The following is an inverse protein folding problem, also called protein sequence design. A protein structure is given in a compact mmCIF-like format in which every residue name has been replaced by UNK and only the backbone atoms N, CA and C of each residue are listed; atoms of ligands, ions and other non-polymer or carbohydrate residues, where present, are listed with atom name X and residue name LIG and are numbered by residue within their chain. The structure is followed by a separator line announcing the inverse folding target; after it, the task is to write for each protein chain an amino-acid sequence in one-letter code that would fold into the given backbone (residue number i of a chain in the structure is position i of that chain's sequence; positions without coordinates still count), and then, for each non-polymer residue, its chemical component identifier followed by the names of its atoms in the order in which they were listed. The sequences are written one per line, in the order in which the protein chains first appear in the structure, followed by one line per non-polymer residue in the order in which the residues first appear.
data_IF_964108782923
#
_entry.id   IF_964108782923
#
_cell.length_a   1.000
_cell.length_b   1.000
_cell.length_c   1.000
_cell.angle_alpha   90.00
_cell.angle_beta   90.00
_cell.angle_gamma   90.00
#
_symmetry.space_group_name_H-M   'P 1'
#
loop_
_entity.id
_entity.type
_entity.pdbx_description
1 polymer ?
#
# COMPACT_ATOMS: atom_id res chain seq x y z
N UNK A 1 -60.67 -47.82 -48.61
CA UNK A 1 -61.48 -46.33 -47.80
C UNK A 1 -60.87 -46.59 -46.33
N UNK A 2 -60.80 -44.85 -45.77
CA UNK A 2 -60.44 -44.59 -45.15
C UNK A 2 -60.84 -45.09 -43.56
N UNK A 3 -59.68 -45.31 -42.55
CA UNK A 3 -59.98 -45.31 -41.10
C UNK A 3 -58.93 -43.67 -40.40
N UNK A 4 -60.47 -43.27 -40.00
CA UNK A 4 -60.40 -42.02 -39.12
C UNK A 4 -59.87 -42.50 -37.72
N UNK A 5 -58.54 -42.11 -37.19
CA UNK A 5 -57.82 -41.87 -35.91
C UNK A 5 -57.94 -40.64 -35.63
N UNK A 6 -58.99 -40.32 -34.59
CA UNK A 6 -58.74 -39.10 -33.70
C UNK A 6 -57.63 -38.81 -32.88
N UNK A 7 -56.86 -38.09 -33.14
CA UNK A 7 -55.88 -38.05 -31.79
C UNK A 7 -56.72 -36.74 -30.95
N UNK A 8 -56.62 -37.04 -29.58
CA UNK A 8 -57.03 -36.26 -28.63
C UNK A 8 -55.80 -35.35 -28.49
N UNK A 9 -55.92 -34.20 -28.50
CA UNK A 9 -54.32 -33.35 -28.45
C UNK A 9 -54.67 -33.24 -26.67
N UNK A 10 -53.66 -33.97 -25.84
CA UNK A 10 -53.60 -33.34 -24.05
C UNK A 10 -52.60 -31.79 -24.35
N UNK A 11 -53.31 -31.16 -24.12
CA UNK A 11 -52.13 -29.83 -23.93
C UNK A 11 -51.75 -29.59 -22.35
N UNK A 12 -50.68 -30.32 -22.07
CA UNK A 12 -49.99 -30.22 -20.91
C UNK A 12 -49.28 -28.50 -21.26
N UNK A 13 -50.00 -28.06 -19.90
CA UNK A 13 -49.70 -26.70 -19.48
C UNK A 13 -48.19 -26.43 -19.05
N UNK A 14 -46.99 -26.26 -19.50
CA UNK A 14 -45.75 -26.27 -18.89
C UNK A 14 -45.61 -25.05 -17.95
N UNK A 15 -46.42 -24.75 -16.57
CA UNK A 15 -45.01 -23.85 -15.86
C UNK A 15 -44.18 -24.06 -15.70
N UNK A 16 -43.72 -22.71 -16.85
CA UNK A 16 -42.42 -22.10 -15.94
C UNK A 16 -42.26 -21.50 -14.94
N UNK A 17 -41.63 -22.09 -14.36
CA UNK A 17 -40.63 -21.30 -12.72
C UNK A 17 -40.03 -20.55 -13.00
N UNK A 18 -40.22 -19.10 -13.36
CA UNK A 18 -38.97 -18.51 -13.47
C UNK A 18 -38.54 -18.23 -11.83
N UNK A 19 -37.16 -19.16 -11.64
CA UNK A 19 -36.12 -18.44 -10.75
C UNK A 19 -35.75 -17.04 -10.72
N UNK A 20 -36.06 -16.65 -10.06
CA UNK A 20 -35.16 -15.01 -10.27
C UNK A 20 -33.82 -15.48 -9.77
N UNK A 21 -32.70 -15.87 -10.42
CA UNK A 21 -30.94 -15.62 -10.16
C UNK A 21 -30.99 -14.59 -9.43
N UNK A 22 -31.19 -14.18 -8.29
CA UNK A 22 -30.27 -13.17 -7.16
C UNK A 22 -28.75 -13.42 -7.90
N UNK A 23 -28.28 -12.26 -8.71
CA UNK A 23 -27.28 -11.89 -8.83
C UNK A 23 -26.32 -11.99 -7.81
N UNK A 24 -25.53 -12.84 -7.88
CA UNK A 24 -24.70 -12.68 -6.38
C UNK A 24 -24.19 -11.35 -5.79
N UNK A 25 -25.14 -10.56 -5.01
CA UNK A 25 -25.08 -8.76 -4.79
C UNK A 25 -23.00 -8.96 -4.67
N UNK A 26 -22.51 -8.22 -5.08
CA UNK A 26 -21.22 -7.52 -5.16
C UNK A 26 -20.82 -8.01 -3.79
N UNK A 27 -19.93 -9.35 -3.12
CA UNK A 27 -19.50 -8.85 -1.77
C UNK A 27 -18.68 -8.28 -1.77
N UNK A 28 -18.63 -6.86 -0.55
CA UNK A 28 -17.55 -6.32 -0.65
C UNK A 28 -16.15 -7.50 -0.77
N UNK A 29 -15.30 -6.57 -1.77
CA UNK A 29 -13.87 -6.60 -1.61
C UNK A 29 -13.61 -6.98 -0.56
N UNK A 30 -12.91 -8.51 -0.37
CA UNK A 30 -12.09 -8.62 0.89
C UNK A 30 -10.70 -7.77 1.33
N UNK A 31 -10.32 -7.23 0.45
CA UNK A 31 -9.43 -6.20 0.53
C UNK A 31 -9.62 -4.99 0.23
N UNK A 32 -9.19 -4.07 1.40
CA UNK A 32 -9.36 -2.74 1.92
C UNK A 32 -8.32 -1.89 0.86
N UNK A 33 -8.77 -1.19 0.09
CA UNK A 33 -8.06 -0.14 -0.60
C UNK A 33 -6.94 0.53 0.01
N UNK A 34 -7.94 1.28 0.36
CA UNK A 34 -7.33 1.94 1.68
C UNK A 34 -6.64 1.77 2.64
N UNK A 35 -6.00 0.35 2.60
CA UNK A 35 -4.70 -0.19 4.15
C UNK A 35 -3.31 -0.85 2.79
N UNK A 36 -2.96 -0.79 3.91
CA UNK A 36 -1.55 -1.53 3.43
C UNK A 36 -1.28 -3.14 3.91
N UNK A 37 -0.74 -3.91 3.55
CA UNK A 37 -0.71 -5.61 3.28
C UNK A 37 0.21 -5.67 3.58
N UNK A 38 1.34 -6.49 4.31
CA UNK A 38 2.25 -7.71 4.21
C UNK A 38 1.67 -8.90 3.45
N UNK A 39 2.63 -9.28 2.19
CA UNK A 39 2.57 -10.47 1.65
C UNK A 39 3.50 -11.36 2.37
N UNK A 40 3.04 -12.26 2.88
CA UNK A 40 4.03 -13.81 3.02
C UNK A 40 3.59 -14.84 2.16
N UNK A 41 4.63 -16.00 2.39
CA UNK A 41 4.08 -17.08 1.43
C UNK A 41 3.45 -18.02 2.84
N UNK A 42 3.27 -19.37 2.57
CA UNK A 42 2.98 -20.21 3.39
C UNK A 42 4.28 -20.84 3.91
N UNK A 43 5.11 -21.09 2.57
CA UNK A 43 6.18 -21.66 3.04
C UNK A 43 7.31 -21.20 3.53
N UNK A 44 7.45 -20.18 3.53
CA UNK A 44 8.48 -19.58 4.31
C UNK A 44 7.94 -18.91 5.61
N UNK A 45 6.96 -19.19 5.74
CA UNK A 45 5.64 -18.35 6.84
C UNK A 45 5.98 -17.17 7.20
N UNK A 46 5.39 -16.71 8.55
CA UNK A 46 4.64 -15.05 8.68
C UNK A 46 6.11 -14.45 8.79
N UNK A 47 7.59 -14.73 8.79
CA UNK A 47 8.93 -14.27 9.40
C UNK A 47 9.21 -13.00 8.39
N UNK A 48 9.28 -13.96 6.79
CA UNK A 48 10.08 -12.75 5.48
C UNK A 48 8.50 -12.73 5.08
N UNK A 49 8.42 -11.07 4.53
CA UNK A 49 7.30 -10.83 3.32
C UNK A 49 8.17 -9.95 2.02
N UNK A 50 7.22 -10.19 1.21
CA UNK A 50 7.82 -9.66 0.19
C UNK A 50 8.25 -8.07 0.06
N UNK A 51 9.13 -8.04 -0.36
CA UNK A 51 10.04 -6.48 -0.18
C UNK A 51 10.65 -5.75 -1.49
N UNK A 52 10.25 -4.49 -1.55
CA UNK A 52 11.28 -3.47 -2.68
C UNK A 52 12.20 -3.02 -2.06
N UNK A 53 13.59 -3.67 -1.74
CA UNK A 53 14.76 -3.41 -0.87
C UNK A 53 15.55 -2.31 -1.69
N UNK A 54 16.18 -1.54 -0.79
CA UNK A 54 17.03 -0.51 -1.33
C UNK A 54 18.52 -1.36 -1.79
N UNK A 55 18.78 -1.52 -3.03
CA UNK A 55 19.85 -2.34 -3.24
C UNK A 55 20.58 -1.72 -4.02
N UNK A 56 20.56 -0.23 -4.26
CA UNK A 56 21.68 1.07 -4.32
C UNK A 56 21.78 0.82 -5.91
N UNK A 57 21.16 0.24 -6.84
CA UNK A 57 20.96 -0.25 -8.12
C UNK A 57 19.32 0.97 -8.74
N UNK A 58 18.25 -0.53 -9.19
CA UNK A 58 17.07 -0.06 -9.94
C UNK A 58 16.24 0.00 -8.52
N UNK A 59 16.54 -0.23 -7.44
CA UNK A 59 15.48 -0.50 -6.74
C UNK A 59 14.21 -1.03 -6.64
N UNK A 60 14.29 -1.71 -7.57
CA UNK A 60 13.02 -2.22 -8.53
C UNK A 60 13.12 -3.94 -8.20
N UNK A 61 13.98 -4.84 -7.86
CA UNK A 61 13.83 -6.21 -7.92
C UNK A 61 12.82 -6.67 -6.34
N UNK A 62 12.15 -7.27 -6.63
CA UNK A 62 11.47 -7.99 -5.44
C UNK A 62 11.85 -9.34 -4.34
N UNK A 63 12.23 -9.33 -3.65
CA UNK A 63 12.97 -10.20 -2.97
C UNK A 63 11.72 -10.55 -1.08
N UNK A 64 11.95 -11.49 -1.16
CA UNK A 64 11.59 -12.04 0.07
C UNK A 64 12.17 -11.56 1.35
N UNK A 65 12.17 -10.83 1.94
CA UNK A 65 12.90 -10.37 3.10
C UNK A 65 12.62 -10.63 4.71
N UNK A 66 13.15 -10.38 6.17
CA UNK A 66 12.87 -10.73 7.08
C UNK A 66 11.82 -9.38 6.99
N UNK A 67 10.87 -10.05 7.62
CA UNK A 67 9.23 -9.00 8.09
C UNK A 67 9.95 -7.97 8.98
N UNK A 68 9.55 -6.72 8.60
CA UNK A 68 9.92 -5.45 9.13
C UNK A 68 9.09 -4.32 8.86
N UNK A 69 8.86 -3.02 9.77
CA UNK A 69 8.00 -2.64 9.28
C UNK A 69 9.03 -1.68 8.52
N UNK A 70 8.98 -1.82 6.97
CA UNK A 70 9.80 -0.59 6.67
C UNK A 70 8.85 -0.66 5.03
N UNK A 71 8.52 0.63 4.36
CA UNK A 71 8.10 1.04 3.46
C UNK A 71 7.70 -0.05 2.29
N UNK A 72 8.89 -0.56 1.95
CA UNK A 72 9.39 -1.96 0.91
C UNK A 72 8.65 -2.47 1.00
N UNK A 73 7.88 -3.69 2.51
CA UNK A 73 7.73 -4.72 2.48
C UNK A 73 5.46 -4.12 2.90
N UNK A 74 5.47 -2.51 2.50
CA UNK A 74 3.94 -2.40 2.84
C UNK A 74 3.41 -2.18 1.45
N UNK A 75 2.53 -3.03 1.03
CA UNK A 75 1.97 -2.86 -0.12
C UNK A 75 0.40 -2.61 -0.19
N UNK A 76 0.28 -1.24 -0.74
CA UNK A 76 -0.95 -1.08 -1.20
C UNK A 76 -1.73 -2.06 -2.76
N UNK A 77 -3.19 -2.80 -2.40
CA UNK A 77 -3.90 -3.43 -3.44
C UNK A 77 -5.00 -2.99 -3.72
N UNK A 78 -4.79 -2.18 -5.06
CA UNK A 78 -5.91 -1.52 -5.26
C UNK A 78 -6.66 -1.85 -6.65
N UNK A 79 -7.75 -1.98 -6.47
CA UNK A 79 -8.63 -2.58 -7.30
C UNK A 79 -8.58 -1.93 -8.49
N UNK A 80 -8.33 -2.52 -9.89
CA UNK A 80 -8.83 -2.03 -11.18
C UNK A 80 -10.23 -2.25 -11.69
N UNK A 81 -10.12 -2.92 -13.03
CA UNK A 81 -11.21 -3.19 -13.71
C UNK A 81 -11.07 -5.34 -13.41
N UNK A 82 -12.93 -5.69 -13.92
CA UNK A 82 -12.30 -7.27 -14.45
C UNK A 82 -11.81 -7.64 -13.16
N UNK A 83 -12.01 -8.09 -11.62
CA UNK A 83 -11.57 -8.44 -10.57
C UNK A 83 -9.80 -8.40 -10.39
N UNK A 84 -9.26 -7.41 -11.35
CA UNK A 84 -7.94 -7.28 -11.23
C UNK A 84 -7.65 -6.50 -10.23
N UNK A 85 -6.29 -6.04 -9.66
CA UNK A 85 -5.63 -5.55 -8.61
C UNK A 85 -4.61 -4.81 -9.04
N UNK A 86 -4.00 -3.73 -8.80
CA UNK A 86 -2.76 -2.99 -8.82
C UNK A 86 -1.68 -3.10 -7.41
N UNK A 87 -0.52 -3.78 -7.10
CA UNK A 87 0.04 -3.51 -6.35
C UNK A 87 1.05 -2.77 -6.65
N UNK A 88 1.43 -2.24 -5.52
CA UNK A 88 2.32 -0.93 -5.57
C UNK A 88 2.62 -1.06 -3.97
N UNK A 89 4.22 -0.29 -3.61
CA UNK A 89 4.99 -0.06 -2.19
C UNK A 89 4.39 1.46 -1.35
N UNK A 90 4.38 1.34 -0.47
CA UNK A 90 4.76 2.64 0.33
C UNK A 90 5.77 2.80 0.38
N UNK A 91 6.70 2.86 -0.21
CA UNK A 91 7.98 3.53 -0.55
C UNK A 91 8.04 4.11 -1.80
N UNK A 92 8.32 3.28 -3.20
CA UNK A 92 8.37 3.92 -4.65
C UNK A 92 7.16 4.38 -5.30
N UNK A 93 5.85 4.29 -4.17
CA UNK A 93 4.60 5.08 -4.38
C UNK A 93 3.46 4.60 -5.24
N UNK A 94 2.83 5.48 -5.35
CA UNK A 94 1.46 4.98 -6.83
C UNK A 94 2.16 4.65 -8.12
N UNK A 95 3.50 5.61 -8.30
CA UNK A 95 3.35 5.66 -9.77
C UNK A 95 4.86 4.24 -9.92
N UNK A 96 4.94 3.48 -8.94
CA UNK A 96 5.23 1.98 -9.82
C UNK A 96 4.89 0.82 -9.03
N UNK A 97 4.30 -0.22 -10.06
CA UNK A 97 3.47 -1.25 -9.70
C UNK A 97 4.39 -2.55 -10.23
N UNK A 98 4.52 -3.35 -9.26
CA UNK A 98 4.64 -5.04 -9.70
C UNK A 98 3.86 -5.50 -10.76
N UNK A 99 4.96 -6.03 -11.74
CA UNK A 99 4.96 -6.00 -12.95
C UNK A 99 5.80 -7.37 -13.08
N UNK A 100 5.00 -8.19 -14.15
CA UNK A 100 5.26 -9.50 -15.16
C UNK A 100 6.11 -8.76 -16.22
N UNK A 101 7.15 -8.40 -16.43
CA UNK A 101 7.68 -7.48 -17.67
C UNK A 101 7.95 -8.78 -18.96
N UNK A 102 7.69 -8.80 -19.71
CA UNK A 102 7.44 -9.31 -21.42
C UNK A 102 8.23 -8.75 -22.08
N UNK A 103 10.16 -8.87 -21.65
CA UNK A 103 10.84 -8.47 -22.36
C UNK A 103 11.76 -9.39 -22.85
N UNK A 104 11.13 -10.43 -23.70
CA UNK A 104 12.07 -11.79 -24.59
C UNK A 104 13.19 -12.27 -23.78
N UNK A 105 13.78 -12.05 -21.99
CA UNK A 105 14.98 -12.55 -21.77
C UNK A 105 14.04 -12.77 -20.48
N UNK A 106 13.68 -12.10 -19.72
CA UNK A 106 12.94 -12.33 -18.40
C UNK A 106 11.50 -12.28 -17.84
N UNK A 107 10.69 -13.96 -18.79
CA UNK A 107 9.09 -13.52 -19.06
C UNK A 107 8.35 -14.14 -17.57
N UNK A 108 9.22 -14.73 -16.44
CA UNK A 108 8.50 -14.70 -15.23
C UNK A 108 9.40 -14.28 -14.02
N UNK A 109 10.22 -12.99 -14.16
CA UNK A 109 10.76 -12.03 -13.40
C UNK A 109 10.32 -11.41 -12.88
N UNK A 110 9.19 -10.99 -12.10
CA UNK A 110 8.64 -9.47 -11.31
C UNK A 110 9.42 -8.69 -10.81
N UNK A 111 8.95 -7.21 -11.42
CA UNK A 111 10.00 -6.28 -11.43
C UNK A 111 8.62 -5.37 -10.91
N UNK A 112 9.49 -4.16 -10.27
CA UNK A 112 8.87 -3.03 -9.93
C UNK A 112 8.71 -1.74 -10.86
N UNK A 113 8.07 -1.84 -12.29
CA UNK A 113 8.12 -0.87 -13.32
C UNK A 113 7.42 0.11 -13.20
N UNK A 114 7.34 1.20 -13.94
CA UNK A 114 6.43 2.38 -13.93
C UNK A 114 5.15 2.40 -13.73
N UNK A 115 4.17 2.40 -13.17
CA UNK A 115 2.47 2.16 -13.74
C UNK A 115 2.36 2.32 -15.32
N UNK A 116 2.02 1.95 -15.82
CA UNK A 116 0.98 1.52 -17.21
C UNK A 116 -0.03 0.30 -17.36
N UNK A 117 -0.96 0.77 -18.05
CA UNK A 117 -1.99 -0.10 -18.17
C UNK A 117 -1.64 -0.94 -19.36
N UNK A 118 -0.74 -1.96 -18.70
CA UNK A 118 -0.15 -3.33 -19.17
C UNK A 118 -1.12 -4.64 -18.37
N UNK A 119 -1.00 -5.54 -19.30
CA UNK A 119 -1.60 -7.12 -18.49
C UNK A 119 -0.72 -7.50 -17.53
N UNK A 120 0.68 -7.33 -17.72
CA UNK A 120 1.67 -7.91 -16.55
C UNK A 120 1.32 -6.94 -15.39
N UNK A 121 0.68 -5.91 -15.35
CA UNK A 121 0.64 -5.27 -13.82
C UNK A 121 -0.73 -5.11 -13.33
N UNK A 122 -1.69 -6.04 -14.44
CA UNK A 122 -2.86 -6.50 -13.45
C UNK A 122 -2.66 -7.88 -13.04
N UNK A 123 -3.05 -7.84 -11.58
CA UNK A 123 -3.07 -8.98 -10.51
C UNK A 123 -4.48 -9.13 -10.27
N UNK A 124 -4.45 -10.67 -10.14
CA UNK A 124 -5.74 -11.45 -9.80
C UNK A 124 -5.42 -12.38 -8.51
N UNK A 125 -6.02 -11.95 -7.52
CA UNK A 125 -6.31 -12.34 -6.05
C UNK A 125 -6.95 -13.28 -5.98
N UNK A 126 -7.08 -14.88 -6.41
CA UNK A 126 -7.65 -15.84 -6.16
C UNK A 126 -7.48 -16.63 -4.55
N UNK A 127 -9.18 -16.07 -3.88
CA UNK A 127 -8.61 -17.30 -2.49
C UNK A 127 -8.48 -18.57 -2.44
N UNK A 128 -7.94 -18.50 -1.78
CA UNK A 128 -7.36 -20.35 -1.70
C UNK A 128 -7.59 -20.98 -0.20
N UNK A 129 -7.79 -22.09 0.10
CA UNK A 129 -7.89 -22.76 1.35
C UNK A 129 -6.50 -21.85 2.39
N UNK A 130 -7.31 -22.18 3.95
CA UNK A 130 -6.57 -21.22 4.68
C UNK A 130 -6.19 -20.11 4.83
N UNK A 131 -7.11 -18.99 4.07
CA UNK A 131 -7.41 -17.61 4.44
C UNK A 131 -5.80 -16.70 3.32
N UNK A 132 -5.18 -17.83 2.10
CA UNK A 132 -4.39 -17.71 1.40
C UNK A 132 -4.71 -17.47 0.10
N UNK A 133 -4.04 -16.58 -0.94
CA UNK A 133 -4.53 -16.11 -2.01
C UNK A 133 -3.51 -16.79 -3.09
N UNK A 134 -3.70 -16.98 -4.48
CA UNK A 134 -3.21 -16.86 -5.54
C UNK A 134 -2.89 -16.00 -6.49
N UNK A 135 -1.52 -15.40 -6.83
CA UNK A 135 -1.50 -14.31 -7.38
C UNK A 135 -1.12 -14.70 -8.56
N UNK A 136 -2.02 -14.53 -9.77
CA UNK A 136 -2.01 -14.14 -11.01
C UNK A 136 -1.88 -12.77 -11.98
N UNK A 137 -0.96 -12.93 -13.02
CA UNK A 137 -1.37 -11.71 -13.62
C UNK A 137 -2.30 -11.98 -15.08
N UNK A 138 -2.65 -11.25 -15.36
CA UNK A 138 -3.70 -11.16 -16.91
C UNK A 138 -3.11 -11.55 -18.06
N UNK A 139 -1.34 -11.13 -17.67
CA UNK A 139 -0.85 -11.76 -19.10
C UNK A 139 -0.60 -13.48 -19.56
N UNK A 140 -0.09 -14.10 -18.33
CA UNK A 140 0.46 -15.43 -18.24
C UNK A 140 -1.09 -16.00 -18.04
N UNK A 141 -2.05 -15.13 -17.38
CA UNK A 141 -3.37 -16.07 -17.08
C UNK A 141 -3.28 -16.91 -15.30
N UNK A 142 -4.16 -18.06 -15.10
CA UNK A 142 -4.14 -18.76 -13.96
C UNK A 142 -3.68 -19.90 -14.47
N UNK A 143 -2.73 -20.31 -15.58
CA UNK A 143 -1.70 -21.06 -15.68
C UNK A 143 -0.33 -20.74 -14.86
N UNK A 144 -0.23 -19.71 -14.63
CA UNK A 144 1.36 -19.41 -13.85
C UNK A 144 0.72 -18.52 -12.82
N UNK A 145 1.40 -18.52 -11.35
CA UNK A 145 1.48 -17.64 -10.00
C UNK A 145 2.59 -17.31 -9.39
N UNK A 146 2.46 -16.08 -9.03
CA UNK A 146 3.53 -16.09 -8.11
C UNK A 146 4.00 -16.98 -7.24
N UNK A 147 5.40 -16.95 -7.26
CA UNK A 147 6.16 -18.02 -6.54
C UNK A 147 7.11 -17.53 -5.73
N UNK A 148 8.06 -18.20 -4.69
CA UNK A 148 9.08 -18.29 -4.18
C UNK A 148 10.20 -19.30 -4.41
N UNK A 149 11.14 -19.46 -5.29
CA UNK A 149 11.80 -20.68 -5.90
C UNK A 149 12.81 -21.37 -4.80
N UNK A 150 12.73 -22.27 -5.13
CA UNK A 150 13.97 -23.33 -4.00
C UNK A 150 15.07 -23.57 -4.60
N UNK A 151 15.85 -22.39 -4.56
CA UNK A 151 17.20 -22.06 -5.61
C UNK A 151 18.00 -22.02 -4.23
N UNK A 152 17.87 -22.07 -2.86
CA UNK A 152 18.82 -22.73 -1.81
C UNK A 152 18.72 -21.15 -0.67
N UNK A 153 18.23 -20.05 -1.56
CA UNK A 153 18.37 -18.72 -1.40
C UNK A 153 16.81 -18.50 -0.46
N UNK A 154 16.08 -19.17 -1.51
CA UNK A 154 14.78 -19.12 -1.00
C UNK A 154 14.34 -17.75 -0.27
N UNK A 155 14.40 -17.06 -1.38
CA UNK A 155 13.85 -15.79 -1.22
C UNK A 155 13.76 -14.82 -2.60
N UNK A 156 14.04 -15.62 -3.49
CA UNK A 156 13.75 -14.85 -5.14
C UNK A 156 12.10 -15.45 -5.44
N UNK A 157 11.07 -13.45 -6.02
CA UNK A 157 10.52 -14.45 -6.44
C UNK A 157 10.28 -14.43 -7.64
N UNK A 158 9.48 -15.71 -8.14
CA UNK A 158 8.88 -15.64 -9.76
C UNK A 158 7.68 -15.91 -10.41
N UNK A 159 7.09 -16.14 -11.29
CA UNK A 159 5.81 -16.91 -11.61
C UNK A 159 6.52 -17.94 -12.42
N UNK A 160 5.66 -19.01 -11.72
CA UNK A 160 5.91 -20.50 -11.89
C UNK A 160 4.70 -21.06 -12.73
N UNK A 161 4.83 -22.25 -12.61
CA UNK A 161 2.98 -23.38 -13.02
C UNK A 161 2.61 -23.35 -11.68
N UNK A 162 1.13 -22.83 -12.35
CA UNK A 162 0.35 -22.66 -10.59
C UNK A 162 0.47 -24.77 -10.89
N UNK A 163 0.60 -24.66 -9.53
CA UNK A 163 0.22 -25.91 -8.91
C UNK A 163 0.23 -25.52 -7.22
N UNK A 164 -0.25 -26.93 -6.49
CA UNK A 164 -0.31 -26.95 -5.16
C UNK A 164 0.93 -26.80 -4.17
N UNK A 165 1.51 -25.93 -4.02
CA UNK A 165 2.99 -25.71 -3.80
C UNK A 165 2.63 -24.23 -3.03
N UNK A 166 3.48 -24.73 -1.71
CA UNK A 166 3.45 -23.51 -0.44
C UNK A 166 3.80 -22.00 -0.59
N UNK A 167 5.14 -22.05 -1.63
CA UNK A 167 5.33 -21.06 -2.06
C UNK A 167 4.64 -19.84 -3.06
N UNK A 168 3.54 -20.56 -3.62
CA UNK A 168 2.69 -19.59 -4.17
C UNK A 168 1.28 -19.28 -3.41
N UNK A 169 1.11 -19.56 -2.03
CA UNK A 169 0.49 -19.55 -0.97
C UNK A 169 0.64 -18.09 -0.30
N UNK A 170 0.12 -17.25 -0.51
CA UNK A 170 0.23 -15.90 -0.49
C UNK A 170 -0.73 -15.62 0.79
N UNK A 171 -0.25 -15.33 2.04
CA UNK A 171 -1.10 -14.69 3.30
C UNK A 171 -1.34 -13.19 2.88
N UNK A 172 -1.92 -12.54 2.96
CA UNK A 172 -2.28 -11.04 3.13
C UNK A 172 -2.90 -10.66 4.18
N UNK A 173 -1.67 -10.21 5.18
CA UNK A 173 -1.84 -9.42 6.54
C UNK A 173 -2.33 -8.16 6.36
N UNK A 174 -3.15 -7.62 6.92
CA UNK A 174 -3.69 -6.14 6.47
C UNK A 174 -2.72 -5.70 7.90
N UNK A 175 -2.23 -4.30 7.48
CA UNK A 175 -1.62 -3.94 7.91
C UNK A 175 -2.24 -2.74 9.05
N UNK A 176 -2.82 -3.19 10.21
CA UNK A 176 -4.00 -2.43 10.86
C UNK A 176 -3.36 -0.99 11.19
N UNK A 177 -4.16 -0.20 11.12
CA UNK A 177 -3.69 1.32 11.08
C UNK A 177 -3.40 1.69 12.49
N UNK A 178 -3.21 0.39 14.01
CA UNK A 178 -2.49 0.73 15.10
C UNK A 178 -1.13 0.35 15.22
N UNK A 179 -0.17 -0.03 14.22
CA UNK A 179 0.78 -0.28 14.61
C UNK A 179 1.94 0.61 13.18
N UNK A 180 1.38 1.73 12.61
CA UNK A 180 1.90 2.03 11.74
C UNK A 180 2.52 3.33 12.30
N UNK A 181 1.86 3.82 13.63
CA UNK A 181 1.69 4.98 14.12
C UNK A 181 2.84 5.54 15.41
N UNK A 182 3.54 4.51 15.56
CA UNK A 182 4.80 4.54 16.84
C UNK A 182 6.29 4.77 16.28
N UNK A 183 6.11 5.21 14.92
CA UNK A 183 7.59 5.90 14.23
C UNK A 183 7.56 6.71 13.23
N UNK A 184 5.97 7.42 12.99
CA UNK A 184 5.62 8.37 12.42
C UNK A 184 5.93 9.17 12.87
N UNK A 185 6.51 10.52 12.81
CA UNK A 185 7.11 11.97 13.84
C UNK A 185 5.44 12.66 13.42
N UNK A 186 4.92 13.18 14.10
CA UNK A 186 3.56 13.24 14.53
C UNK A 186 3.49 14.49 15.36
N UNK A 187 2.84 15.13 15.71
CA UNK A 187 2.40 16.44 17.00
C UNK A 187 2.64 15.80 18.03
N UNK A 188 2.50 14.55 18.73
CA UNK A 188 2.72 13.83 20.09
C UNK A 188 3.82 13.57 20.18
N UNK A 189 4.66 12.88 19.14
CA UNK A 189 6.07 12.75 19.14
C UNK A 189 7.41 13.30 19.22
N UNK A 190 6.96 14.63 17.76
CA UNK A 190 7.55 15.49 17.42
C UNK A 190 8.69 16.37 18.37
N UNK A 191 10.54 16.39 18.29
CA UNK A 191 11.23 16.88 18.86
C UNK A 191 11.98 17.75 18.09
N UNK A 192 11.63 17.38 16.69
CA UNK A 192 12.46 18.54 16.02
C UNK A 192 11.76 18.77 14.47
N UNK A 193 11.58 19.66 13.98
CA UNK A 193 11.34 19.91 12.59
C UNK A 193 12.46 21.10 12.26
N UNK A 194 13.06 20.41 10.69
CA UNK A 194 13.44 20.99 9.91
C UNK A 194 12.96 21.88 8.51
N UNK A 195 13.07 22.85 8.71
CA UNK A 195 12.29 23.60 7.75
C UNK A 195 13.77 24.49 6.14
N UNK A 196 12.39 24.79 5.21
CA UNK A 196 13.69 25.45 4.43
C UNK A 196 12.77 27.25 4.32
N UNK A 197 13.75 28.35 4.09
CA UNK A 197 13.45 29.84 3.50
C UNK A 197 14.55 30.31 2.37
N UNK A 198 13.79 30.31 1.47
CA UNK A 198 14.54 30.83 0.22
C UNK A 198 15.60 29.99 0.16
N UNK A 199 15.70 28.73 0.18
CA UNK A 199 16.55 27.72 0.21
C UNK A 199 17.91 27.85 1.73
N UNK A 200 18.09 28.82 2.26
CA UNK A 200 18.46 28.80 3.38
C UNK A 200 17.51 27.67 4.66
N UNK A 201 18.36 26.70 4.89
CA UNK A 201 17.90 25.83 6.13
C UNK A 201 17.31 26.27 7.55
N UNK A 202 16.58 26.06 8.34
CA UNK A 202 16.35 26.25 9.59
C UNK A 202 15.88 25.07 10.36
N UNK A 203 15.67 25.17 11.93
CA UNK A 203 15.42 24.28 12.29
C UNK A 203 13.98 24.67 13.64
N UNK A 204 13.45 23.88 13.77
CA UNK A 204 12.77 24.66 15.25
C UNK A 204 13.07 23.24 16.53
N UNK A 205 13.40 23.19 17.36
CA UNK A 205 13.51 21.95 18.12
C UNK A 205 13.39 22.11 19.89
N UNK A 206 12.94 20.71 20.14
CA UNK A 206 12.53 21.12 21.91
C UNK A 206 13.73 20.88 22.74
N UNK A 207 13.99 21.85 23.69
CA UNK A 207 14.89 21.90 24.58
C UNK A 207 14.75 21.23 25.69
N UNK A 208 13.10 21.09 25.87
CA UNK A 208 12.48 20.50 27.21
C UNK A 208 11.72 21.64 27.59
N UNK A 209 11.07 21.07 28.88
CA UNK A 209 10.29 22.00 29.58
C UNK A 209 8.69 22.32 29.15
N UNK A 210 8.70 21.85 27.92
CA UNK A 210 8.02 23.04 27.14
C UNK A 210 8.20 24.13 26.32
N UNK A 211 9.53 24.10 26.39
CA UNK A 211 10.57 24.90 25.71
C UNK A 211 11.15 24.90 24.19
N UNK A 212 10.91 25.55 23.35
CA UNK A 212 11.41 25.03 22.05
C UNK A 212 12.48 26.91 21.32
N UNK A 213 13.32 26.05 20.24
CA UNK A 213 14.70 26.73 19.92
C UNK A 213 14.49 26.54 18.42
N UNK A 214 13.94 27.82 17.92
CA UNK A 214 14.42 27.77 16.26
C UNK A 214 15.72 28.59 16.15
N UNK A 215 16.62 27.41 15.18
CA UNK A 215 18.07 28.01 14.58
C UNK A 215 17.85 28.60 13.03
N UNK A 216 18.22 29.33 12.93
CA UNK A 216 18.23 30.04 11.40
C UNK A 216 19.13 31.32 11.29
N UNK A 217 19.19 31.70 9.75
CA UNK A 217 20.01 32.36 9.59
C UNK A 217 20.07 33.68 10.60
N UNK A 218 18.99 34.18 10.96
CA UNK A 218 18.64 35.62 11.77
C UNK A 218 19.10 35.26 13.37
N UNK A 219 19.46 34.26 13.66
CA UNK A 219 19.52 34.12 14.97
C UNK A 219 18.82 33.12 15.40
N UNK A 220 19.40 32.97 17.15
CA UNK A 220 18.24 31.65 17.93
C UNK A 220 17.17 32.58 18.60
N UNK A 221 15.95 31.56 18.00
CA UNK A 221 14.73 32.78 18.49
C UNK A 221 14.07 31.50 19.80
N UNK A 222 13.46 31.89 20.65
CA UNK A 222 12.66 30.88 21.72
C UNK A 222 10.87 30.97 21.84
N UNK A 223 10.75 29.99 21.41
CA UNK A 223 9.25 29.31 22.11
C UNK A 223 8.67 28.63 23.27
N UNK A 224 7.79 29.23 23.14
CA UNK A 224 6.25 28.11 24.83
C UNK A 224 5.80 27.33 23.47
N UNK A 225 5.91 25.89 23.92
CA UNK A 225 4.49 25.41 23.61
C UNK A 225 3.08 25.76 24.16
N UNK A 226 2.59 26.30 23.37
CA UNK A 226 0.80 26.04 23.97
C UNK A 226 -0.08 24.77 23.81
N UNK A 227 0.05 24.14 22.65
CA UNK A 227 -0.81 23.10 22.83
C UNK A 227 -0.28 22.12 21.73
N UNK A 228 -0.89 20.92 21.37
CA UNK A 228 0.06 19.70 20.42
C UNK A 228 -1.67 19.09 20.06
N UNK A 229 -1.35 18.54 19.14
CA UNK A 229 -2.67 17.67 18.36
C UNK A 229 -1.86 16.30 18.12
N UNK A 230 -2.63 15.64 17.39
CA UNK A 230 -2.52 14.47 16.15
C UNK A 230 -1.30 14.63 15.30
N UNK A 231 -0.86 16.15 14.37
CA UNK A 231 -0.14 16.30 13.45
C UNK A 231 0.15 17.89 14.01
N UNK A 232 0.37 18.33 15.45
CA UNK A 232 1.15 19.47 15.33
C UNK A 232 0.97 20.21 16.49
N UNK A 233 2.33 20.94 16.54
CA UNK A 233 2.81 21.49 17.54
C UNK A 233 2.38 23.29 17.51
N UNK A 234 1.88 23.71 18.66
CA UNK A 234 1.59 25.25 18.13
C UNK A 234 2.68 25.32 19.70
N UNK A 235 2.91 26.55 19.50
CA UNK A 235 3.96 27.40 19.84
C UNK A 235 3.80 28.93 19.92
N UNK A 236 4.12 29.46 20.89
CA UNK A 236 4.08 31.00 20.98
C UNK A 236 5.30 31.77 21.20
N UNK A 237 5.69 32.36 20.86
CA UNK A 237 6.33 33.72 21.31
C UNK A 237 5.68 35.11 21.60
N UNK A 238 5.45 35.40 23.05
CA UNK A 238 4.85 36.45 23.25
C UNK A 238 5.52 37.72 22.77
N UNK A 239 7.09 37.70 23.57
CA UNK A 239 7.84 38.56 23.38
C UNK A 239 7.50 39.45 21.38
N UNK A 240 7.68 38.44 20.94
CA UNK A 240 7.17 38.96 19.49
C UNK A 240 5.93 39.13 19.13
N UNK A 241 4.89 38.80 19.73
CA UNK A 241 3.47 38.75 19.70
C UNK A 241 3.10 37.43 18.77
N UNK A 242 3.79 36.51 18.60
CA UNK A 242 3.93 35.75 17.57
C UNK A 242 3.23 34.22 18.30
N UNK A 243 2.62 33.57 17.52
CA UNK A 243 2.23 32.27 17.16
C UNK A 243 2.52 31.05 16.15
N UNK A 244 3.24 30.27 16.00
CA UNK A 244 3.56 29.27 15.08
C UNK A 244 2.89 27.56 15.15
N UNK A 245 2.01 27.41 14.39
CA UNK A 245 1.66 26.12 14.25
C UNK A 245 3.22 25.58 13.57
N UNK A 246 4.06 23.98 13.99
CA UNK A 246 4.62 23.21 13.34
C UNK A 246 3.41 22.08 12.39
N UNK A 247 2.79 22.34 11.58
CA UNK A 247 1.99 21.24 10.95
C UNK A 247 2.33 19.94 9.79
N UNK A 248 2.74 19.00 10.33
CA UNK A 248 3.21 17.98 10.13
C UNK A 248 2.33 17.28 9.18
N UNK A 249 1.23 17.07 8.98
CA UNK A 249 0.27 16.58 8.21
C UNK A 249 0.52 17.27 6.92
N UNK A 250 0.54 19.02 6.88
CA UNK A 250 0.77 19.90 5.46
C UNK A 250 1.95 20.22 5.01
N UNK A 251 3.13 19.49 6.29
CA UNK A 251 4.38 19.97 5.73
C UNK A 251 4.23 21.57 5.55
N UNK A 252 3.76 22.22 6.70
CA UNK A 252 4.67 23.74 6.57
C UNK A 252 4.51 24.54 8.36
N UNK A 253 5.48 24.92 8.11
CA UNK A 253 5.61 25.85 9.30
C UNK A 253 4.63 27.16 8.86
N UNK A 254 3.81 27.34 10.11
CA UNK A 254 2.75 28.39 9.69
C UNK A 254 2.47 29.64 10.67
N UNK A 255 2.39 30.26 10.47
CA UNK A 255 2.08 31.66 11.35
C UNK A 255 0.38 31.77 11.49
N UNK A 256 0.24 31.30 12.49
CA UNK A 256 -1.35 31.36 12.96
C UNK A 256 -2.07 32.82 12.66
N UNK A 257 -3.10 32.99 12.08
CA UNK A 257 -3.63 34.35 11.66
C UNK A 257 -2.93 34.90 10.49
N UNK A 258 -1.93 34.60 9.79
CA UNK A 258 -1.48 35.57 8.89
C UNK A 258 -0.99 34.34 7.63
N UNK A 259 -0.51 33.42 7.79
CA UNK A 259 -0.01 32.84 6.34
C UNK A 259 0.96 31.18 6.69
N UNK A 260 1.20 30.81 5.53
CA UNK A 260 2.51 29.85 5.58
C UNK A 260 3.97 30.58 5.84
N UNK A 261 4.60 30.08 6.33
CA UNK A 261 5.96 30.58 6.72
C UNK A 261 7.20 29.88 6.07
N UNK A 262 7.07 28.32 6.10
CA UNK A 262 8.84 27.89 5.76
C UNK A 262 8.05 26.21 4.99
N UNK A 263 8.62 25.63 4.58
CA UNK A 263 8.08 24.37 4.46
C UNK A 263 9.14 22.88 4.81
N UNK A 264 8.27 22.49 5.87
CA UNK A 264 9.13 21.37 6.54
C UNK A 264 9.60 20.38 5.46
N UNK A 265 10.73 19.92 5.61
CA UNK A 265 11.95 19.16 4.66
C UNK A 265 12.17 17.75 5.67
N UNK A 266 12.02 18.11 7.00
CA UNK A 266 12.17 16.91 7.86
C UNK A 266 11.98 16.82 9.01
N UNK A 267 11.29 16.13 10.18
CA UNK A 267 11.27 15.96 11.28
C UNK A 267 11.06 14.81 12.04
N UNK A 268 11.89 14.96 13.25
CA UNK A 268 12.27 14.16 14.25
C UNK A 268 11.06 13.77 15.42
N UNK A 269 11.71 12.69 15.80
CA UNK A 269 11.07 12.49 17.57
C UNK A 269 12.25 12.52 18.62
#
# INVERSE_FOLDING_TARGET
MKIRFTLSVLSVALLATFVLQTSPGFAADPIDPNSYYKLTTQWQGDNKALDIINDGQKNNRPVLADKANVSGQLWKITPIRDGYYRLTTSWQGENKALDIVNDSAQNNQPILADKADVSGQFWKLTPIQNNHYRLTTMWQGDGKSLDIINDGKNNTPTLADSGNFTGQFWKLTKVSQNKQNDDAVKGNNVKAVFYKHNNTPGVVMSVGGGKWMEYNADGPNQFREVNRDEWSVYLSDPARQMQIQLDLHRKRVVWIGNSDLYEITNAYK
#
